data_IF_479865701375
#
_entry.id   IF_479865701375
#
_cell.length_a   1.000
_cell.length_b   1.000
_cell.length_c   1.000
_cell.angle_alpha   90.00
_cell.angle_beta   90.00
_cell.angle_gamma   90.00
#
_symmetry.space_group_name_H-M   'P 1'
#
loop_
_entity.id
_entity.type
_entity.pdbx_description
1 polymer ?
#
# COMPACT_ATOMS: atom_id res chain seq x y z
N UNK A 1 -1.27 5.44 5.17
CA UNK A 1 -0.64 3.95 4.16
C UNK A 1 -0.56 3.34 5.61
N UNK A 2 0.18 3.05 6.62
CA UNK A 2 0.92 1.87 7.58
C UNK A 2 -0.55 1.70 8.58
N UNK A 3 -1.39 3.02 8.90
CA UNK A 3 -2.96 2.86 9.58
C UNK A 3 -3.71 2.51 9.10
N UNK A 4 -3.78 2.13 7.75
CA UNK A 4 -5.11 1.63 6.98
C UNK A 4 -4.68 0.38 6.40
N UNK A 5 -3.96 0.11 6.08
CA UNK A 5 -3.42 -1.60 6.04
C UNK A 5 -3.50 -2.30 7.18
N UNK A 6 -3.13 -1.73 8.65
CA UNK A 6 -3.18 -2.30 9.76
C UNK A 6 -5.08 -2.90 10.09
N UNK A 7 -5.69 -2.34 9.24
CA UNK A 7 -7.28 -2.54 9.96
C UNK A 7 -7.90 -2.79 8.48
N UNK A 8 -7.12 -2.67 7.29
CA UNK A 8 -8.12 -3.44 5.97
C UNK A 8 -7.54 -5.03 6.81
N UNK A 9 -8.21 -5.50 5.11
CA UNK A 9 -8.26 -6.96 5.09
C UNK A 9 -8.00 -7.20 3.13
N UNK A 10 -8.19 -8.48 3.08
CA UNK A 10 -8.01 -9.33 1.55
C UNK A 10 -6.39 -8.67 0.77
N UNK A 11 -5.44 -8.69 1.87
CA UNK A 11 -4.02 -8.07 0.63
C UNK A 11 -4.40 -8.82 -0.51
N UNK A 12 -3.58 -8.09 -1.15
CA UNK A 12 -2.91 -8.28 -2.50
C UNK A 12 -1.90 -8.01 -2.84
N UNK A 13 -0.78 -8.63 -3.25
CA UNK A 13 0.88 -7.89 -3.43
C UNK A 13 1.42 -8.26 -5.16
N UNK A 14 1.52 -6.95 -5.60
CA UNK A 14 1.50 -6.92 -7.00
C UNK A 14 0.59 -7.02 -8.10
N UNK A 15 -0.33 -7.04 -8.32
CA UNK A 15 -1.60 -7.36 -9.21
C UNK A 15 -2.61 -6.33 -8.14
N UNK A 16 -2.83 -5.31 -9.15
CA UNK A 16 -3.13 -4.39 -8.38
C UNK A 16 -5.17 -4.60 -9.29
N UNK A 17 -6.18 -5.37 -8.09
CA UNK A 17 -7.57 -5.53 -8.34
C UNK A 17 -8.10 -4.30 -7.44
N UNK A 18 -9.17 -3.97 -8.29
CA UNK A 18 -10.17 -2.74 -7.59
C UNK A 18 -11.67 -3.77 -7.51
N UNK A 19 -11.83 -4.22 -7.80
CA UNK A 19 -13.19 -4.79 -7.65
C UNK A 19 -13.52 -5.43 -6.53
N UNK A 20 -14.54 -5.49 -6.07
CA UNK A 20 -14.86 -6.16 -4.92
C UNK A 20 -14.50 -7.32 -4.03
N UNK A 21 -14.38 -8.37 -5.18
CA UNK A 21 -14.24 -9.59 -4.51
C UNK A 21 -12.16 -9.95 -4.74
N UNK A 22 -11.30 -9.32 -4.25
CA UNK A 22 -10.16 -9.43 -4.80
C UNK A 22 -9.23 -10.59 -4.36
N UNK A 23 -8.81 -11.48 -5.16
CA UNK A 23 -8.37 -12.70 -4.67
C UNK A 23 -7.07 -12.40 -3.64
N UNK A 24 -6.73 -12.36 -2.83
CA UNK A 24 -5.62 -12.37 -1.59
C UNK A 24 -3.85 -12.80 -2.55
N UNK A 25 -2.71 -12.31 -2.65
CA UNK A 25 -1.61 -12.53 -2.81
C UNK A 25 -0.70 -12.26 -2.29
N UNK A 26 0.03 -13.04 -1.81
CA UNK A 26 1.49 -12.81 -1.24
C UNK A 26 2.40 -12.37 -2.15
N UNK A 27 3.47 -12.19 -1.55
CA UNK A 27 4.87 -11.60 -1.92
C UNK A 27 6.05 -11.62 -1.79
N UNK A 28 6.68 -12.85 -1.56
CA UNK A 28 7.85 -13.24 -0.26
C UNK A 28 9.19 -11.95 -1.24
N UNK A 29 9.34 -12.16 -2.88
CA UNK A 29 10.62 -11.42 -3.26
C UNK A 29 10.12 -9.86 -3.21
N UNK A 30 8.85 -9.26 -2.30
CA UNK A 30 8.17 -8.27 -2.99
C UNK A 30 8.07 -7.76 -3.63
N UNK A 31 7.14 -6.73 -4.18
CA UNK A 31 6.64 -5.97 -5.13
C UNK A 31 6.23 -4.20 -5.49
N UNK A 32 6.43 -3.87 -6.48
CA UNK A 32 5.76 -2.34 -6.59
C UNK A 32 4.66 -1.30 -5.98
N UNK A 33 3.57 -2.78 -6.03
CA UNK A 33 2.25 -2.71 -6.00
C UNK A 33 1.66 -3.33 -4.92
N UNK A 34 0.69 -3.03 -4.42
CA UNK A 34 -0.14 -3.30 -3.40
C UNK A 34 -1.28 -2.85 -3.24
N UNK A 35 -2.28 -3.46 -3.04
CA UNK A 35 -3.69 -3.20 -2.87
C UNK A 35 -4.27 -4.18 -1.74
N UNK A 36 -5.68 -3.51 -1.21
CA UNK A 36 -6.25 -4.01 0.12
C UNK A 36 -7.00 -3.70 -0.19
N UNK A 37 -8.17 -3.90 1.15
CA UNK A 37 -9.81 -3.64 1.31
C UNK A 37 -9.72 -3.00 2.68
N UNK A 38 -10.67 -1.43 2.51
CA UNK A 38 -11.27 -0.93 4.16
C UNK A 38 -11.96 -1.73 4.60
N UNK A 39 -11.85 -2.24 5.79
CA UNK A 39 -12.54 -2.29 6.59
C UNK A 39 -14.36 -1.53 7.12
N UNK A 40 -14.05 -0.39 6.54
CA UNK A 40 -15.07 0.12 6.74
C UNK A 40 -15.30 1.04 4.96
N UNK A 41 -15.93 2.09 5.01
CA UNK A 41 -16.09 3.22 3.78
C UNK A 41 -15.97 4.42 3.73
N UNK A 42 -14.91 4.77 4.69
CA UNK A 42 -14.51 6.15 5.24
C UNK A 42 -13.92 6.96 4.23
N UNK A 43 -12.78 6.12 3.88
CA UNK A 43 -11.97 6.36 2.34
C UNK A 43 -12.54 6.52 1.17
N UNK A 44 -13.46 5.16 1.43
CA UNK A 44 -13.63 4.73 -0.38
C UNK A 44 -15.15 4.82 -0.53
N UNK A 45 -15.84 5.65 0.28
CA UNK A 45 -17.37 6.00 0.50
C UNK A 45 -17.80 6.54 -0.87
N UNK A 46 -18.15 5.90 -2.02
CA UNK A 46 -19.00 6.50 -3.31
C UNK A 46 -17.94 6.10 -4.48
N UNK A 47 -16.42 5.49 -4.00
CA UNK A 47 -15.68 5.20 -4.97
C UNK A 47 -16.01 3.64 -5.81
N UNK A 48 -17.20 2.50 -5.80
CA UNK A 48 -17.38 1.55 -6.43
C UNK A 48 -16.86 0.61 -5.91
N UNK A 49 -15.75 0.39 -4.98
CA UNK A 49 -15.38 -0.29 -3.95
C UNK A 49 -14.43 0.19 -3.03
N UNK A 50 -14.37 -0.99 -1.90
CA UNK A 50 -13.76 -0.39 -0.55
C UNK A 50 -11.98 -0.72 -0.90
N UNK A 51 -11.35 -1.07 -1.91
CA UNK A 51 -10.35 -0.96 -2.50
C UNK A 51 -9.12 -0.07 -2.33
N UNK A 52 -8.00 -0.37 -1.08
CA UNK A 52 -7.42 0.75 -1.60
C UNK A 52 -6.15 -0.12 -2.07
N UNK A 53 -5.18 1.20 -3.18
CA UNK A 53 -4.05 0.57 -4.02
C UNK A 53 -3.22 1.82 -3.79
N UNK A 54 -2.08 1.21 -3.33
CA UNK A 54 -0.45 1.79 -3.32
C UNK A 54 0.45 1.62 -4.60
N UNK A 55 0.67 2.20 -5.11
CA UNK A 55 2.29 1.93 -6.20
C UNK A 55 3.33 2.82 -6.86
N UNK A 56 4.59 2.72 -6.60
CA UNK A 56 5.54 3.64 -7.33
C UNK A 56 5.25 4.12 -8.94
N UNK A 57 4.99 4.90 -9.28
CA UNK A 57 4.81 5.97 -10.40
C UNK A 57 5.57 6.55 -10.25
N UNK A 58 6.23 6.94 -11.50
CA UNK A 58 6.80 9.13 -11.81
C UNK A 58 7.74 9.26 -10.58
N UNK A 59 8.77 8.30 -10.35
CA UNK A 59 9.10 8.47 -8.64
C UNK A 59 7.95 9.13 -7.79
N UNK A 60 7.06 8.51 -7.66
CA UNK A 60 6.37 9.07 -6.62
C UNK A 60 5.54 7.62 -5.93
N UNK A 61 4.75 7.36 -4.74
CA UNK A 61 4.38 7.10 -4.30
C UNK A 61 2.84 7.63 -4.89
N UNK A 62 1.98 6.85 -5.04
CA UNK A 62 0.72 7.24 -5.50
C UNK A 62 -0.07 6.09 -5.01
N UNK A 63 -1.42 6.56 -4.41
CA UNK A 63 -2.62 5.65 -3.86
C UNK A 63 -3.58 5.99 -4.78
N UNK A 64 -4.71 4.57 -5.10
CA UNK A 64 -5.94 4.76 -5.55
C UNK A 64 -7.17 4.10 -4.55
N UNK A 65 -8.38 5.35 -4.91
CA UNK A 65 -9.46 4.57 -3.59
C UNK A 65 -10.65 4.08 -4.63
N UNK A 66 -10.87 3.16 -4.74
CA UNK A 66 -11.58 2.34 -5.28
C UNK A 66 -11.36 2.09 -6.48
N UNK A 67 -12.99 1.17 -7.26
CA UNK A 67 -12.95 0.84 -8.46
C UNK A 67 -13.11 2.23 -10.23
N UNK A 68 -14.00 3.73 -9.02
CA UNK A 68 -14.03 5.11 -9.48
C UNK A 68 -13.02 5.81 -9.21
N UNK A 69 -12.07 5.34 -8.46
CA UNK A 69 -10.96 6.25 -8.42
C UNK A 69 -10.10 6.64 -9.37
N UNK A 70 -9.06 8.17 -9.01
CA UNK A 70 -8.00 8.00 -9.94
C UNK A 70 -6.94 7.66 -9.21
N UNK A 71 -5.71 7.84 -9.59
CA UNK A 71 -4.41 7.74 -9.02
C UNK A 71 -4.02 9.13 -8.32
N UNK A 72 -3.81 8.84 -7.38
CA UNK A 72 -3.32 10.87 -6.91
C UNK A 72 -2.12 10.26 -6.07
N UNK A 73 -0.86 11.51 -6.14
CA UNK A 73 0.47 11.70 -5.93
C UNK A 73 0.38 11.74 -3.98
N UNK A 74 0.71 11.15 -3.19
CA UNK A 74 0.81 11.12 -2.09
C UNK A 74 2.57 11.65 -1.15
N UNK A 75 3.17 11.58 -2.09
CA UNK A 75 4.67 11.96 -1.90
C UNK A 75 4.66 13.43 -2.04
N UNK A 76 5.38 14.10 -1.44
CA UNK A 76 5.65 15.86 -1.72
C UNK A 76 6.57 15.83 -2.28
N UNK A 77 6.43 16.85 -3.51
CA UNK A 77 6.95 17.57 -4.06
C UNK A 77 8.56 17.67 -4.47
N UNK A 78 8.83 17.81 -3.46
CA UNK A 78 10.08 17.54 -3.23
C UNK A 78 11.07 16.65 -2.53
N UNK A 79 10.09 15.84 -2.34
CA UNK A 79 10.68 14.21 -2.39
C UNK A 79 10.55 13.40 -3.54
N UNK A 80 11.41 12.94 -3.55
CA UNK A 80 11.66 11.33 -4.92
C UNK A 80 12.15 10.34 -4.47
N UNK A 81 10.89 9.29 -4.42
CA UNK A 81 11.50 7.96 -4.31
C UNK A 81 11.93 6.94 -5.05
N UNK A 82 13.12 6.57 -5.22
CA UNK A 82 13.51 5.80 -5.77
C UNK A 82 13.12 4.52 -5.96
N UNK A 83 12.58 3.80 -4.76
CA UNK A 83 12.67 2.62 -4.31
C UNK A 83 11.32 2.52 -3.59
N UNK A 84 10.14 1.46 -3.88
CA UNK A 84 9.52 0.92 -3.25
C UNK A 84 8.68 -0.48 -3.15
N UNK A 85 8.90 -0.87 -1.95
CA UNK A 85 8.41 -2.60 -2.25
C UNK A 85 7.71 -2.76 -1.02
N UNK A 86 6.92 -3.55 -1.29
CA UNK A 86 6.58 -4.44 -0.49
C UNK A 86 6.30 -5.85 -0.58
N UNK A 87 6.35 -6.37 0.76
CA UNK A 87 6.31 -7.63 0.96
C UNK A 87 5.08 -8.35 1.77
N UNK A 88 4.48 -9.45 1.45
CA UNK A 88 3.38 -9.71 2.21
C UNK A 88 3.28 -11.17 2.24
N UNK A 89 3.20 -11.64 3.06
CA UNK A 89 3.01 -13.25 3.59
C UNK A 89 1.96 -13.54 4.40
N UNK A 90 1.17 -14.24 4.35
CA UNK A 90 -0.26 -14.94 5.15
C UNK A 90 -1.24 -14.58 4.73
N UNK A 91 -1.55 -13.96 3.39
CA UNK A 91 -3.08 -13.58 2.96
C UNK A 91 -3.90 -14.50 2.78
N UNK A 92 -3.85 -15.96 3.33
CA UNK A 92 -4.88 -17.07 3.26
C UNK A 92 -5.66 -16.51 4.21
N UNK A 93 -6.90 -16.65 3.56
CA UNK A 93 -8.74 -16.42 3.92
C UNK A 93 -8.73 -17.29 4.92
N UNK A 94 -8.55 -18.50 4.56
CA UNK A 94 -8.55 -19.97 5.44
C UNK A 94 -7.55 -20.52 6.65
N UNK A 95 -6.93 -19.72 6.73
CA UNK A 95 -5.74 -20.31 7.91
C UNK A 95 -6.24 -18.94 8.80
N UNK A 96 -5.38 -19.69 10.42
CA UNK A 96 -5.21 -18.86 11.42
C UNK A 96 -4.14 -18.06 11.82
N UNK A 97 -3.41 -17.39 10.23
CA UNK A 97 -2.49 -16.39 9.98
C UNK A 97 -2.69 -15.30 9.57
N UNK A 98 -2.55 -14.24 10.67
CA UNK A 98 -2.83 -13.07 10.26
C UNK A 98 -1.79 -12.83 9.53
N UNK A 99 -2.04 -11.96 8.36
CA UNK A 99 -1.55 -11.22 7.07
C UNK A 99 -0.49 -10.47 7.58
N UNK A 100 0.79 -10.28 7.25
CA UNK A 100 1.80 -9.52 7.40
C UNK A 100 2.46 -8.29 6.20
N UNK A 101 2.58 -7.32 6.58
CA UNK A 101 3.35 -6.72 5.37
C UNK A 101 4.55 -5.74 5.73
N UNK A 102 5.55 -6.26 5.19
CA UNK A 102 6.68 -5.13 5.81
C UNK A 102 7.01 -4.40 4.40
N UNK A 103 6.80 -2.96 4.17
CA UNK A 103 6.84 -1.86 3.36
C UNK A 103 8.41 -1.11 3.65
N UNK A 104 9.44 -1.32 2.31
CA UNK A 104 10.38 -0.92 2.24
C UNK A 104 10.46 0.69 1.12
N UNK A 105 11.04 1.66 1.66
CA UNK A 105 10.82 2.99 0.66
C UNK A 105 12.36 4.04 0.76
N UNK A 106 12.66 3.97 0.05
CA UNK A 106 14.27 4.62 -0.43
C UNK A 106 13.72 5.77 -1.17
N UNK A 107 14.16 6.77 -0.76
CA UNK A 107 14.09 8.04 -2.03
C UNK A 107 15.14 9.42 -1.26
N UNK A 108 14.97 10.32 -1.22
CA UNK A 108 16.13 11.52 -0.94
C UNK A 108 15.01 12.38 -1.22
N UNK A 109 15.46 13.53 -0.15
CA UNK A 109 14.57 15.08 -0.12
C UNK A 109 15.13 15.85 -0.31
N UNK A 110 15.01 17.10 -0.72
CA UNK A 110 15.55 18.11 -1.14
C UNK A 110 15.36 19.04 -2.50
N UNK A 111 15.29 19.56 -2.47
CA UNK A 111 15.21 20.63 -3.99
C UNK A 111 16.34 21.41 -4.55
N UNK A 112 17.04 21.40 -3.50
CA UNK A 112 18.72 22.01 -3.87
C UNK A 112 19.67 20.67 -4.02
N UNK A 113 20.28 21.00 -5.74
CA UNK A 113 20.98 19.99 -6.15
C UNK A 113 22.21 20.03 -5.17
N UNK A 114 23.02 19.05 -4.81
CA UNK A 114 24.01 18.96 -3.49
C UNK A 114 23.85 18.76 -2.34
N UNK A 115 22.22 19.15 -2.05
CA UNK A 115 21.97 19.14 -0.65
C UNK A 115 20.98 18.38 -0.17
N UNK A 116 20.68 17.32 -1.06
CA UNK A 116 19.41 16.29 -1.01
C UNK A 116 19.99 14.95 -0.11
N UNK A 117 19.12 15.16 0.79
CA UNK A 117 19.40 14.15 1.90
C UNK A 117 18.89 12.73 1.66
N UNK A 118 19.66 11.77 1.84
CA UNK A 118 19.05 10.47 1.48
C UNK A 118 18.09 9.69 2.37
N UNK A 119 17.14 9.04 2.43
CA UNK A 119 16.52 8.25 3.67
C UNK A 119 16.26 6.70 2.95
N UNK A 120 15.95 5.73 4.09
CA UNK A 120 15.65 4.71 3.92
C UNK A 120 14.87 3.79 5.41
N UNK A 121 13.26 3.97 4.69
CA UNK A 121 12.46 3.83 5.74
C UNK A 121 11.92 2.28 5.47
N UNK A 122 11.83 1.27 6.54
CA UNK A 122 11.34 -0.28 7.00
C UNK A 122 10.26 -0.06 8.24
N UNK A 123 9.09 -0.53 7.71
CA UNK A 123 8.00 -0.82 8.59
C UNK A 123 7.18 -1.88 7.93
N UNK A 124 7.05 -2.25 8.80
CA UNK A 124 6.19 -4.09 9.54
C UNK A 124 5.07 -3.81 10.26
N UNK A 125 3.81 -3.87 9.57
CA UNK A 125 2.57 -4.15 9.99
C UNK A 125 1.86 -5.33 9.75
N UNK A 126 1.28 -5.43 10.97
CA UNK A 126 0.44 -7.15 11.01
C UNK A 126 -1.13 -6.57 10.98
N UNK A 127 -2.09 -7.52 10.01
CA UNK A 127 -3.33 -6.66 10.31
C UNK A 127 -3.64 -7.15 11.86
N UNK A 128 -4.57 -6.02 12.16
CA UNK A 128 -5.68 -6.13 13.56
C UNK A 128 -6.81 -6.01 12.89
N UNK A 129 -7.57 -7.38 12.79
CA UNK A 129 -8.96 -7.14 12.42
C UNK A 129 -9.94 -6.17 13.66
N UNK A 130 -11.04 -5.25 12.96
CA UNK A 130 -11.57 -4.76 14.10
C UNK A 130 -12.30 -5.72 15.05
N UNK A 131 -11.80 -5.79 16.53
CA UNK A 131 -12.92 -6.29 17.64
C UNK A 131 -14.08 -5.65 17.90
N UNK A 132 -15.16 -6.39 17.05
CA UNK A 132 -16.39 -5.90 17.21
C UNK A 132 -17.26 -6.22 18.16
#
# INVERSE_FOLDING_TARGET
MVRDIRTGYAYQCGTLSFDSNPTPSDCVPGKTAFAFTESGDSLTAGKGSNRIGFRLANEAIERRLGLNGSWQVVTAPDVRITALKFVVTGTSLSDNTSPLVTVFITGEAGDIVGTDSTFSLQTTVTQQSLDI
#
